data_IF_496381573150
#
_entry.id   IF_496381573150
#
_cell.length_a   1.000
_cell.length_b   1.000
_cell.length_c   1.000
_cell.angle_alpha   90.00
_cell.angle_beta   90.00
_cell.angle_gamma   90.00
#
_symmetry.space_group_name_H-M   'P 1'
#
loop_
_entity.id
_entity.type
_entity.pdbx_description
1 polymer ?
#
# COMPACT_ATOMS: atom_id res chain seq x y z
N UNK A 1 57.12 11.55 57.29
CA UNK A 1 56.37 11.96 56.21
C UNK A 1 55.68 10.42 55.08
N UNK A 2 56.32 9.64 55.38
CA UNK A 2 56.14 8.02 54.98
C UNK A 2 54.87 8.00 55.25
N UNK A 3 54.69 7.83 56.72
CA UNK A 3 52.96 7.10 57.18
C UNK A 3 51.96 7.82 56.35
N UNK A 4 51.75 9.31 55.88
CA UNK A 4 51.12 9.92 54.71
C UNK A 4 50.37 9.65 53.85
N UNK A 5 51.64 9.56 53.02
CA UNK A 5 51.60 8.63 51.69
C UNK A 5 50.81 7.02 51.57
N UNK A 6 51.39 6.15 52.74
CA UNK A 6 50.35 4.83 52.78
C UNK A 6 49.12 5.29 53.55
N UNK A 7 48.38 6.16 53.87
CA UNK A 7 47.02 6.09 53.94
C UNK A 7 46.56 6.46 52.68
N UNK A 8 47.11 7.24 51.87
CA UNK A 8 46.56 8.21 50.71
C UNK A 8 46.41 7.10 49.95
N UNK A 9 47.54 5.80 49.91
CA UNK A 9 47.28 5.10 48.62
C UNK A 9 46.45 3.84 48.82
N UNK A 10 46.03 3.71 50.52
CA UNK A 10 45.66 2.62 51.32
C UNK A 10 43.90 3.51 50.66
N UNK A 11 43.65 4.36 51.05
CA UNK A 11 42.45 5.32 50.77
C UNK A 11 41.86 5.17 49.53
N UNK A 12 43.08 5.15 48.48
CA UNK A 12 42.54 5.22 46.63
C UNK A 12 42.02 3.92 46.23
N UNK A 13 43.14 2.92 47.32
CA UNK A 13 42.22 1.47 46.28
C UNK A 13 40.96 0.72 47.40
N UNK A 14 41.00 1.42 48.49
CA UNK A 14 39.70 1.41 49.07
C UNK A 14 38.38 1.87 48.35
N UNK A 15 38.52 2.79 47.52
CA UNK A 15 37.48 3.74 46.97
C UNK A 15 37.50 2.94 45.46
N UNK A 16 38.49 2.55 45.04
CA UNK A 16 38.97 1.83 43.46
C UNK A 16 37.99 0.72 43.21
N UNK A 17 37.92 -0.16 44.91
CA UNK A 17 37.33 -1.35 45.00
C UNK A 17 36.11 -1.06 45.33
N UNK A 18 35.62 0.17 45.58
CA UNK A 18 33.54 0.67 45.79
C UNK A 18 33.41 0.46 44.36
N UNK A 19 33.99 1.67 43.60
CA UNK A 19 33.36 1.99 42.67
C UNK A 19 33.20 0.64 41.62
N UNK A 20 34.28 -0.44 41.55
CA UNK A 20 34.62 -1.75 40.99
C UNK A 20 33.22 -2.66 41.27
N UNK A 21 32.88 -2.55 42.66
CA UNK A 21 32.15 -3.32 43.09
C UNK A 21 30.61 -2.55 43.08
N UNK A 22 30.30 -1.85 42.80
CA UNK A 22 28.90 -0.68 42.68
C UNK A 22 28.95 -1.08 40.85
N UNK A 23 30.10 -0.74 40.27
CA UNK A 23 29.77 -1.06 38.65
C UNK A 23 29.15 -2.39 38.47
N UNK A 24 29.73 -3.65 39.38
CA UNK A 24 29.79 -5.13 38.89
C UNK A 24 28.14 -4.76 39.77
N UNK A 25 28.04 -4.45 40.86
CA UNK A 25 26.29 -3.95 41.04
C UNK A 25 25.54 -3.93 40.28
N UNK A 26 25.88 -2.88 39.47
CA UNK A 26 25.03 -2.04 38.70
C UNK A 26 24.76 -2.66 37.62
N UNK A 27 25.84 -3.48 36.58
CA UNK A 27 25.38 -3.95 35.90
C UNK A 27 24.88 -5.52 36.08
N UNK A 28 24.97 -6.02 37.39
CA UNK A 28 24.14 -6.99 37.71
C UNK A 28 22.89 -7.02 37.85
N UNK A 29 22.32 -5.80 38.00
CA UNK A 29 20.67 -5.01 38.28
C UNK A 29 20.18 -4.61 36.58
N UNK A 30 21.27 -4.47 35.80
CA UNK A 30 20.79 -3.86 34.61
C UNK A 30 20.67 -5.39 33.51
N UNK A 31 21.26 -6.77 34.17
CA UNK A 31 21.59 -7.97 33.45
C UNK A 31 20.12 -8.41 33.84
N UNK A 32 20.25 -8.35 35.37
CA UNK A 32 18.61 -9.33 36.06
C UNK A 32 17.19 -8.46 35.44
N UNK A 33 17.20 -6.99 35.17
CA UNK A 33 16.39 -6.53 34.39
C UNK A 33 15.92 -6.88 33.16
N UNK A 34 17.45 -7.31 31.96
CA UNK A 34 17.36 -7.78 30.92
C UNK A 34 17.13 -9.15 30.73
N UNK A 35 16.89 -9.78 31.94
CA UNK A 35 16.81 -11.38 31.79
C UNK A 35 15.54 -11.93 32.49
N UNK A 36 14.98 -11.20 33.27
CA UNK A 36 13.58 -10.55 33.90
C UNK A 36 12.66 -10.21 32.53
N UNK A 37 12.84 -9.20 31.65
CA UNK A 37 12.18 -9.32 30.37
C UNK A 37 12.27 -10.64 29.07
N UNK A 38 13.03 -11.25 29.66
CA UNK A 38 13.23 -12.66 28.87
C UNK A 38 12.52 -13.65 29.48
N UNK A 39 11.85 -13.36 30.76
CA UNK A 39 11.51 -15.12 31.65
C UNK A 39 10.01 -14.46 31.51
N UNK A 40 9.57 -13.48 30.83
CA UNK A 40 8.14 -13.24 31.03
C UNK A 40 7.24 -13.38 29.87
N UNK A 41 7.81 -13.56 28.86
CA UNK A 41 7.20 -14.28 27.74
C UNK A 41 6.01 -15.26 27.15
N UNK A 42 4.66 -15.75 27.90
CA UNK A 42 3.99 -16.29 27.47
C UNK A 42 3.81 -16.37 25.59
N UNK A 43 3.25 -17.80 25.28
CA UNK A 43 3.11 -17.07 23.59
C UNK A 43 2.11 -16.60 23.13
N UNK A 44 2.29 -15.47 22.68
CA UNK A 44 1.88 -14.27 21.69
C UNK A 44 0.99 -14.90 20.51
N UNK A 45 0.25 -15.12 20.43
CA UNK A 45 -0.87 -15.34 19.13
C UNK A 45 -1.54 -15.10 18.81
N UNK A 46 -1.83 -13.71 18.16
CA UNK A 46 -3.13 -13.60 17.35
C UNK A 46 -3.05 -12.68 16.18
N UNK A 47 -3.12 -13.34 14.92
CA UNK A 47 -3.28 -12.80 13.83
C UNK A 47 -4.38 -11.42 13.91
N UNK A 48 -4.07 -10.43 13.23
CA UNK A 48 -4.70 -9.69 13.02
C UNK A 48 -6.35 -9.66 12.13
N UNK A 49 -7.23 -9.25 13.34
CA UNK A 49 -8.71 -9.51 12.66
C UNK A 49 -9.17 -8.60 11.65
N UNK A 50 -8.69 -7.64 11.06
CA UNK A 50 -8.91 -6.75 10.56
C UNK A 50 -7.27 -6.25 9.46
N UNK A 51 -7.49 -5.66 8.76
CA UNK A 51 -6.50 -4.92 7.50
C UNK A 51 -5.40 -3.53 8.25
N UNK A 52 -6.24 -2.78 9.52
CA UNK A 52 -5.81 -1.96 10.13
C UNK A 52 -5.54 -2.56 11.93
N UNK A 53 -4.05 -1.92 12.66
CA UNK A 53 -4.52 -2.79 13.89
C UNK A 53 -3.88 -1.61 14.71
N UNK A 54 -4.49 -1.49 16.00
CA UNK A 54 -4.05 -0.13 16.70
C UNK A 54 -2.84 -0.69 17.23
N UNK A 55 -1.97 0.22 17.59
CA UNK A 55 -0.82 0.23 18.01
C UNK A 55 -0.70 0.29 19.48
N UNK A 56 -0.50 -0.66 20.59
CA UNK A 56 -0.73 -0.58 22.01
C UNK A 56 0.29 0.14 22.62
N UNK A 57 -0.73 1.05 23.30
CA UNK A 57 0.11 2.38 24.67
C UNK A 57 -0.32 3.34 23.54
N UNK A 58 -0.91 3.55 22.33
CA UNK A 58 -0.95 4.84 21.40
C UNK A 58 -1.82 4.63 20.88
N UNK A 59 -2.39 5.87 20.21
CA UNK A 59 -3.62 6.47 19.27
C UNK A 59 -3.18 5.66 18.07
N UNK A 60 -1.51 5.38 17.62
CA UNK A 60 -1.36 5.34 16.16
C UNK A 60 -2.05 3.65 15.78
N UNK A 61 -1.87 3.54 14.20
CA UNK A 61 -2.37 2.55 14.15
C UNK A 61 -0.99 1.43 12.66
N UNK A 62 -0.73 0.62 12.85
CA UNK A 62 -0.22 -0.40 12.01
C UNK A 62 -1.25 -0.86 10.81
N UNK A 63 -0.81 -0.71 9.62
CA UNK A 63 -1.40 -1.87 8.57
C UNK A 63 -0.82 -2.93 7.76
N UNK A 64 0.00 -2.71 7.51
CA UNK A 64 0.92 -4.02 6.57
C UNK A 64 2.82 -3.76 7.07
N UNK A 65 3.10 -5.07 7.12
CA UNK A 65 4.34 -4.78 7.07
C UNK A 65 5.22 -5.57 5.62
N UNK A 66 6.34 -5.39 5.47
CA UNK A 66 7.14 -5.46 4.10
C UNK A 66 8.56 -5.08 4.21
N UNK A 67 9.64 -5.70 4.23
CA UNK A 67 10.96 -6.27 3.89
C UNK A 67 11.23 -5.44 2.93
N UNK A 68 12.32 -4.36 3.14
CA UNK A 68 12.62 -3.08 2.41
C UNK A 68 13.73 -3.58 1.73
N UNK A 69 14.74 -4.37 0.77
CA UNK A 69 15.83 -4.45 0.77
C UNK A 69 16.92 -3.47 -0.19
N UNK A 70 15.97 -2.30 -0.47
CA UNK A 70 16.69 -1.12 -0.92
C UNK A 70 17.37 -0.28 0.03
N UNK A 71 16.95 -0.52 1.38
CA UNK A 71 17.02 -0.23 2.79
C UNK A 71 17.81 -1.40 3.61
N UNK A 72 18.83 -1.83 3.29
CA UNK A 72 19.43 -3.42 3.64
C UNK A 72 18.61 -4.50 4.51
N UNK A 73 16.97 -4.41 3.92
CA UNK A 73 16.30 -5.52 4.61
C UNK A 73 15.71 -5.08 5.65
N UNK A 74 15.81 -3.57 6.09
CA UNK A 74 15.16 -3.57 7.06
C UNK A 74 13.41 -3.89 6.53
N UNK A 75 12.77 -3.90 8.41
CA UNK A 75 11.16 -4.32 8.06
C UNK A 75 10.71 -2.50 8.12
N UNK A 76 10.07 -2.64 7.71
CA UNK A 76 9.09 -1.19 7.05
C UNK A 76 7.50 -1.66 7.68
N UNK A 77 7.15 -1.20 8.36
CA UNK A 77 5.42 -1.04 8.51
C UNK A 77 5.16 0.50 8.13
N UNK A 78 3.50 -0.32 7.22
CA UNK A 78 3.04 1.25 6.93
C UNK A 78 2.09 1.53 7.99
N UNK A 79 1.92 2.57 8.19
CA UNK A 79 1.70 3.08 9.56
C UNK A 79 0.58 4.27 9.30
N UNK A 80 -0.16 4.47 10.65
CA UNK A 80 -0.75 5.70 10.35
C UNK A 80 -0.69 6.22 11.75
N UNK A 81 -0.04 7.72 12.18
CA UNK A 81 1.19 7.96 13.08
C UNK A 81 -0.02 9.48 13.78
N UNK A 82 -0.30 9.28 14.71
CA UNK A 82 -0.94 10.78 15.61
C UNK A 82 0.22 12.13 15.99
N UNK A 83 0.10 12.69 14.67
CA UNK A 83 1.47 13.42 15.19
C UNK A 83 1.42 14.59 16.05
N UNK A 84 0.35 14.48 17.24
CA UNK A 84 0.59 15.15 18.37
C UNK A 84 1.31 14.15 19.69
N UNK A 85 1.02 12.98 19.37
CA UNK A 85 1.99 11.61 20.20
C UNK A 85 3.58 11.69 20.00
N UNK A 86 4.26 11.72 20.90
CA UNK A 86 5.60 11.38 20.25
C UNK A 86 6.64 10.44 21.56
N UNK A 87 5.85 9.76 22.13
CA UNK A 87 6.22 8.10 22.47
C UNK A 87 7.30 7.67 21.61
N UNK A 88 8.34 7.08 22.29
CA UNK A 88 8.87 6.04 21.64
C UNK A 88 8.02 5.20 20.96
N UNK A 89 8.18 4.83 19.24
CA UNK A 89 7.10 3.08 19.45
C UNK A 89 8.86 1.88 19.50
N UNK A 90 8.59 0.91 19.61
CA UNK A 90 9.51 -0.13 19.69
C UNK A 90 9.07 -1.54 18.22
N UNK A 91 9.78 -1.92 17.69
CA UNK A 91 9.34 -3.36 17.20
C UNK A 91 9.42 -4.75 18.25
N UNK A 92 8.66 -5.37 18.03
CA UNK A 92 8.90 -6.86 18.46
C UNK A 92 8.74 -7.64 17.14
N UNK A 93 10.13 -8.63 16.72
CA UNK A 93 10.34 -9.29 15.54
C UNK A 93 10.49 -10.82 16.32
N UNK A 94 9.77 -11.68 15.53
CA UNK A 94 9.57 -12.95 15.33
C UNK A 94 9.76 -13.88 14.18
N UNK A 95 10.70 -14.96 14.36
CA UNK A 95 10.57 -16.45 13.35
C UNK A 95 9.96 -16.97 13.62
N UNK A 96 9.48 -18.09 12.66
CA UNK A 96 8.69 -18.94 12.75
C UNK A 96 9.75 -20.07 13.76
N UNK A 97 9.64 -21.22 14.60
CA UNK A 97 9.88 -21.98 14.73
C UNK A 97 11.25 -22.68 14.37
N UNK A 98 10.81 -23.13 12.65
CA UNK A 98 11.24 -23.76 12.02
C UNK A 98 12.93 -23.09 11.11
N UNK A 99 12.73 -21.52 11.62
CA UNK A 99 13.71 -21.31 11.19
C UNK A 99 15.30 -21.64 11.56
N UNK A 100 15.64 -21.49 13.00
CA UNK A 100 16.30 -21.95 13.83
C UNK A 100 16.54 -23.07 13.37
N UNK A 101 16.40 -24.33 13.09
CA UNK A 101 16.76 -25.56 12.98
C UNK A 101 17.20 -25.75 11.54
N UNK A 102 17.31 -24.95 10.37
CA UNK A 102 17.93 -25.00 9.32
C UNK A 102 19.89 -24.16 9.70
N UNK A 103 19.98 -23.51 10.79
CA UNK A 103 20.97 -22.68 11.19
C UNK A 103 21.71 -24.11 11.48
N UNK A 104 21.13 -24.93 12.37
CA UNK A 104 21.87 -25.87 13.17
C UNK A 104 22.18 -27.54 12.09
N UNK A 105 21.51 -27.45 11.07
CA UNK A 105 21.33 -28.87 10.50
C UNK A 105 22.48 -28.55 9.48
N UNK A 106 23.16 -27.63 9.02
CA UNK A 106 24.44 -27.57 8.59
C UNK A 106 25.78 -28.72 9.05
N UNK A 107 25.56 -29.40 9.93
CA UNK A 107 26.91 -29.59 10.55
C UNK A 107 26.78 -30.97 10.58
N UNK A 108 25.64 -31.73 10.45
CA UNK A 108 26.24 -33.42 10.07
C UNK A 108 24.84 -33.60 9.58
N UNK A 109 25.00 -33.84 7.89
CA UNK A 109 24.37 -34.85 7.13
C UNK A 109 25.20 -35.51 5.70
N UNK A 110 26.44 -36.38 6.39
CA UNK A 110 26.89 -37.17 5.28
C UNK A 110 25.73 -38.58 5.42
N UNK A 111 25.49 -38.91 4.46
CA UNK A 111 24.85 -40.59 4.33
C UNK A 111 23.68 -40.82 3.90
N UNK A 112 23.53 -41.23 2.64
CA UNK A 112 22.92 -42.51 2.50
C UNK A 112 21.32 -41.56 1.73
N UNK A 113 20.98 -42.02 0.20
CA UNK A 113 20.31 -42.14 -0.34
C UNK A 113 19.65 -43.64 -0.28
N UNK A 114 18.08 -43.15 -0.26
CA UNK A 114 17.15 -43.98 -1.28
C UNK A 114 15.36 -43.81 -1.06
N UNK A 115 15.23 -43.55 -2.22
CA UNK A 115 13.68 -43.00 -2.82
C UNK A 115 13.18 -44.46 -2.72
N UNK A 116 11.62 -44.34 -2.13
CA UNK A 116 10.76 -45.10 -2.74
C UNK A 116 9.72 -44.51 -3.00
N UNK A 117 9.03 -44.72 -4.73
CA UNK A 117 8.16 -43.80 -5.40
C UNK A 117 7.11 -44.17 -5.37
N UNK A 118 5.64 -44.20 -4.37
CA UNK A 118 4.61 -44.16 -4.69
C UNK A 118 4.09 -43.84 -3.44
N UNK A 119 3.43 -42.68 -3.20
CA UNK A 119 2.18 -42.32 -2.68
C UNK A 119 1.52 -40.95 -3.17
N UNK A 120 0.27 -41.33 -3.19
CA UNK A 120 -0.81 -40.52 -4.08
C UNK A 120 -1.09 -39.62 -3.86
N UNK A 121 -1.31 -38.28 -4.97
CA UNK A 121 -1.83 -37.15 -4.45
C UNK A 121 -3.45 -36.84 -4.27
N UNK A 122 -3.73 -36.69 -3.29
CA UNK A 122 -5.10 -35.01 -2.89
C UNK A 122 -4.81 -35.11 -2.01
N UNK A 123 -4.57 -34.11 -1.75
CA UNK A 123 -6.03 -32.85 -1.02
C UNK A 123 -5.46 -31.33 -0.32
N UNK A 124 -5.98 -30.41 -0.16
CA UNK A 124 -6.40 -29.26 0.13
C UNK A 124 -5.21 -27.93 -0.13
N UNK A 125 -5.55 -27.17 -0.82
CA UNK A 125 -5.07 -26.09 -0.68
C UNK A 125 -6.77 -24.82 0.11
N UNK A 126 -6.11 -24.88 1.47
CA UNK A 126 -6.82 -23.67 2.08
C UNK A 126 -6.62 -24.26 3.84
N UNK A 127 -5.64 -23.68 4.32
CA UNK A 127 -5.72 -23.17 5.57
C UNK A 127 -4.08 -23.48 6.16
N UNK A 128 -3.94 -21.53 6.06
CA UNK A 128 -2.42 -21.54 6.51
C UNK A 128 -2.59 -21.13 8.31
N UNK A 129 -2.35 -22.12 9.07
CA UNK A 129 -2.45 -23.05 10.02
C UNK A 129 -1.52 -21.81 10.97
N UNK A 130 -1.92 -21.04 11.93
CA UNK A 130 -1.02 -20.19 12.67
C UNK A 130 0.07 -20.98 13.25
N UNK A 131 0.96 -20.74 13.29
CA UNK A 131 2.17 -21.55 13.81
C UNK A 131 3.32 -20.56 14.67
N UNK A 132 3.54 -21.60 16.18
CA UNK A 132 4.12 -20.59 17.11
C UNK A 132 5.07 -19.60 16.69
N UNK A 133 5.18 -18.54 17.20
CA UNK A 133 6.57 -17.55 16.74
C UNK A 133 7.36 -17.84 18.20
N UNK A 134 8.80 -18.22 17.11
CA UNK A 134 9.96 -18.64 17.93
C UNK A 134 10.23 -17.31 19.07
N UNK A 135 11.63 -17.28 19.28
CA UNK A 135 12.53 -16.10 20.65
C UNK A 135 12.25 -14.63 18.94
N UNK A 136 11.57 -13.83 19.96
CA UNK A 136 11.61 -12.51 19.36
C UNK A 136 12.52 -11.76 19.67
N UNK A 137 12.38 -10.60 19.02
CA UNK A 137 13.49 -9.26 19.14
C UNK A 137 12.76 -8.38 19.57
N UNK A 138 13.65 -7.14 20.36
CA UNK A 138 13.07 -6.02 20.97
C UNK A 138 14.07 -5.18 20.19
N UNK A 139 13.47 -4.28 19.51
CA UNK A 139 14.51 -3.13 19.19
C UNK A 139 13.69 -1.65 19.10
N UNK A 140 14.14 -0.24 19.83
CA UNK A 140 13.65 0.48 19.18
C UNK A 140 13.39 1.09 17.70
N UNK A 141 12.39 1.61 17.03
CA UNK A 141 11.69 1.59 15.93
C UNK A 141 12.11 3.00 15.36
N UNK A 142 12.81 3.47 14.42
CA UNK A 142 12.39 4.58 13.82
C UNK A 142 11.17 5.36 12.89
N UNK A 143 10.71 6.03 13.56
CA UNK A 143 9.28 6.48 13.10
C UNK A 143 9.92 7.73 11.84
N UNK A 144 9.16 7.35 10.55
CA UNK A 144 9.53 8.46 9.66
C UNK A 144 8.18 8.81 8.60
N UNK A 145 7.78 10.14 9.22
CA UNK A 145 6.30 10.41 9.22
C UNK A 145 6.42 11.04 7.87
N UNK A 146 5.35 10.67 6.89
CA UNK A 146 5.21 10.92 5.21
C UNK A 146 5.45 13.09 5.63
N UNK A 147 5.44 13.74 4.55
CA UNK A 147 5.74 15.34 4.21
C UNK A 147 4.22 16.25 4.21
N UNK A 148 3.90 15.02 3.80
CA UNK A 148 2.51 15.61 3.48
C UNK A 148 1.47 15.35 4.65
N UNK A 149 0.71 15.99 5.12
CA UNK A 149 -0.41 16.13 6.42
C UNK A 149 -2.00 16.47 5.75
N UNK A 150 -2.08 17.67 4.93
CA UNK A 150 -3.13 18.22 4.65
C UNK A 150 -4.05 18.74 5.79
N UNK A 151 -3.17 19.34 6.57
CA UNK A 151 -3.72 19.80 7.73
C UNK A 151 -4.16 18.99 9.02
N UNK A 152 -4.48 17.32 8.56
CA UNK A 152 -4.91 16.44 9.90
C UNK A 152 -4.05 16.12 10.53
N UNK A 153 -4.66 15.45 11.88
CA UNK A 153 -3.87 15.14 13.03
C UNK A 153 -2.85 13.72 12.61
N UNK A 154 -4.21 12.49 11.73
CA UNK A 154 -3.41 11.54 11.67
C UNK A 154 -2.87 11.57 10.15
N UNK A 155 -1.53 10.83 9.91
CA UNK A 155 -0.88 10.90 8.90
C UNK A 155 -0.39 9.38 8.83
N UNK A 156 -0.04 9.01 7.66
CA UNK A 156 0.90 8.17 6.74
C UNK A 156 2.30 8.50 7.18
N UNK A 157 2.54 7.03 7.87
CA UNK A 157 4.11 7.01 8.25
C UNK A 157 4.37 5.49 7.58
N UNK A 158 6.18 5.67 8.28
CA UNK A 158 6.44 4.36 7.92
C UNK A 158 7.35 4.25 9.23
N UNK A 159 7.13 3.01 9.67
CA UNK A 159 7.92 2.66 11.05
C UNK A 159 8.77 1.66 10.58
N UNK A 160 9.75 2.24 11.07
CA UNK A 160 11.48 0.90 10.47
C UNK A 160 11.93 0.43 11.92
N UNK A 161 12.03 -0.54 11.38
CA UNK A 161 12.85 -1.56 12.07
C UNK A 161 13.87 -2.05 11.67
N UNK A 162 14.79 -1.50 12.26
CA UNK A 162 16.81 -1.84 11.61
C UNK A 162 17.86 -2.30 12.72
N UNK A 163 18.06 -3.73 11.70
CA UNK A 163 18.89 -4.45 12.98
C UNK A 163 19.96 -5.38 12.07
N UNK A 164 20.52 -5.58 11.78
CA UNK A 164 22.02 -6.84 11.10
C UNK A 164 20.97 -7.92 11.53
N UNK A 165 20.37 -8.25 12.61
CA UNK A 165 19.64 -9.71 12.82
C UNK A 165 18.56 -9.90 12.43
N UNK A 166 17.87 -9.24 11.43
CA UNK A 166 16.43 -8.97 10.86
C UNK A 166 16.32 -10.46 9.65
N UNK A 167 17.18 -10.98 9.51
CA UNK A 167 16.75 -11.93 8.12
C UNK A 167 15.42 -12.77 8.10
N UNK A 168 16.09 -13.16 9.16
CA UNK A 168 15.09 -14.23 9.31
C UNK A 168 13.58 -14.01 9.99
N UNK A 169 13.28 -12.39 10.11
CA UNK A 169 12.05 -12.47 10.58
C UNK A 169 10.72 -12.84 9.98
N UNK A 170 9.75 -13.52 10.44
CA UNK A 170 8.84 -13.82 9.90
C UNK A 170 7.45 -12.80 9.59
N UNK A 171 7.47 -12.32 11.22
CA UNK A 171 6.41 -11.38 11.87
C UNK A 171 6.75 -10.28 12.58
N UNK A 172 6.35 -9.39 12.82
CA UNK A 172 6.52 -7.83 13.50
C UNK A 172 5.30 -7.51 14.10
N UNK A 173 5.32 -6.69 15.21
CA UNK A 173 4.29 -6.06 16.24
C UNK A 173 5.09 -4.39 16.37
N UNK A 174 4.40 -3.20 16.41
CA UNK A 174 4.62 -2.18 17.30
C UNK A 174 3.81 -2.20 17.90
N UNK A 175 4.75 -1.38 19.45
CA UNK A 175 3.86 -0.70 20.70
C UNK A 175 4.59 -0.18 21.04
N UNK A 176 4.21 1.28 21.90
CA UNK A 176 4.47 1.90 22.83
C UNK A 176 4.56 0.98 24.17
N UNK A 177 3.59 -0.03 24.76
CA UNK A 177 3.81 -0.43 25.80
C UNK A 177 4.42 -2.10 25.75
N UNK A 178 5.09 -2.11 26.05
CA UNK A 178 5.81 -3.86 26.08
C UNK A 178 5.73 -4.49 26.97
N UNK A 179 4.70 -4.30 27.66
CA UNK A 179 4.06 -5.10 28.66
C UNK A 179 2.32 -5.31 27.89
N UNK A 180 1.98 -4.53 26.77
CA UNK A 180 0.44 -5.01 25.99
C UNK A 180 0.85 -6.25 25.78
N UNK A 181 -1.04 -6.38 25.27
CA UNK A 181 -0.60 -7.65 24.20
C UNK A 181 -0.68 -7.11 22.91
N UNK A 182 0.06 -8.21 22.08
CA UNK A 182 0.71 -7.72 20.79
C UNK A 182 -0.21 -8.88 19.82
N UNK A 183 -0.35 -8.25 18.81
CA UNK A 183 -0.92 -8.36 17.43
C UNK A 183 0.20 -8.46 16.49
N UNK A 184 0.25 -9.78 15.62
CA UNK A 184 1.80 -9.93 14.88
C UNK A 184 0.78 -9.93 13.36
N UNK A 185 2.13 -8.89 12.42
CA UNK A 185 1.77 -8.50 10.82
C UNK A 185 2.68 -9.32 10.62
N UNK A 186 2.50 -10.59 9.35
CA UNK A 186 3.15 -10.84 8.56
C UNK A 186 4.08 -9.94 7.86
N UNK A 187 5.44 -10.26 7.32
CA UNK A 187 6.38 -9.68 6.71
C UNK A 187 5.96 -10.21 5.42
N UNK A 188 5.49 -9.28 4.23
CA UNK A 188 6.01 -9.60 2.58
C UNK A 188 7.52 -9.03 2.25
N UNK A 189 6.93 -9.45 1.14
CA UNK A 189 8.45 -9.15 -0.13
C UNK A 189 9.78 -9.29 1.08
N UNK A 190 9.63 -11.30 1.46
CA UNK A 190 10.48 -11.92 1.83
C UNK A 190 11.97 -11.83 0.72
N UNK A 191 11.32 -11.60 -0.30
CA UNK A 191 13.11 -12.03 -1.45
C UNK A 191 12.66 -11.08 -2.71
N UNK A 192 13.72 -10.40 -3.16
CA UNK A 192 14.00 -9.80 -4.86
C UNK A 192 13.35 -10.73 -5.37
N UNK A 193 12.40 -9.92 -6.28
CA UNK A 193 11.72 -10.86 -7.34
C UNK A 193 12.04 -9.86 -8.71
N UNK A 194 12.39 -10.85 -9.59
CA UNK A 194 12.74 -9.54 -11.25
C UNK A 194 11.66 -10.36 -11.86
N UNK A 195 10.82 -11.74 -11.85
CA UNK A 195 10.23 -12.18 -12.71
C UNK A 195 8.42 -11.73 -11.68
N UNK A 196 7.81 -10.92 -12.82
CA UNK A 196 6.70 -10.37 -12.50
C UNK A 196 5.22 -11.22 -12.86
N UNK A 197 4.24 -11.45 -11.71
CA UNK A 197 3.06 -11.64 -11.95
C UNK A 197 2.36 -10.92 -12.59
N UNK A 198 2.38 -9.46 -12.43
CA UNK A 198 1.72 -8.94 -13.60
C UNK A 198 2.63 -8.14 -14.29
N UNK A 199 2.03 -7.43 -15.01
CA UNK A 199 3.32 -6.69 -16.00
C UNK A 199 2.55 -5.01 -15.03
N UNK A 200 1.08 -5.10 -15.20
CA UNK A 200 0.76 -3.67 -14.71
C UNK A 200 -0.50 -4.18 -13.81
N UNK A 201 -0.60 -3.36 -12.82
CA UNK A 201 -1.84 -3.14 -11.53
C UNK A 201 -1.81 -2.17 -11.23
N UNK A 202 -3.36 -1.65 -11.43
CA UNK A 202 -4.14 -0.02 -10.84
C UNK A 202 -4.46 -0.22 -9.23
N UNK A 203 -3.79 0.70 -8.62
CA UNK A 203 -3.90 0.43 -7.39
C UNK A 203 -5.11 1.82 -7.12
N UNK A 204 -6.49 1.30 -7.03
CA UNK A 204 -7.28 2.40 -6.41
C UNK A 204 -7.86 2.42 -5.00
N UNK A 205 -7.21 3.87 -4.61
CA UNK A 205 -7.06 4.42 -3.57
C UNK A 205 -7.72 4.07 -2.36
N UNK A 206 -9.18 4.53 -2.33
CA UNK A 206 -10.29 4.24 -1.72
C UNK A 206 -11.89 4.27 -2.22
N UNK A 207 -12.54 3.40 -1.79
CA UNK A 207 -14.18 3.10 -1.80
C UNK A 207 -14.73 3.60 -0.32
N UNK A 208 -15.72 4.27 -0.51
CA UNK A 208 -16.64 5.04 1.07
C UNK A 208 -17.81 5.49 0.45
N UNK A 209 -18.76 5.28 1.03
CA UNK A 209 -19.70 6.43 1.55
C UNK A 209 -20.98 5.90 0.58
N UNK A 210 -21.32 4.93 0.35
CA UNK A 210 -21.78 3.72 -0.49
C UNK A 210 -21.49 4.04 -1.76
N UNK A 211 -20.31 4.36 -2.53
CA UNK A 211 -20.49 4.64 -3.93
C UNK A 211 -21.08 3.49 -4.38
N UNK A 212 -21.93 3.70 -5.54
CA UNK A 212 -22.88 3.18 -6.07
C UNK A 212 -22.77 3.43 -7.73
N UNK A 213 -21.71 3.62 -8.30
CA UNK A 213 -21.45 4.32 -9.46
C UNK A 213 -21.10 3.13 -10.42
N UNK A 214 -21.81 1.99 -10.93
CA UNK A 214 -21.94 0.51 -10.62
C UNK A 214 -21.39 0.54 -12.43
N UNK A 215 -21.97 1.20 -13.26
CA UNK A 215 -21.77 1.29 -14.91
C UNK A 215 -20.63 1.90 -15.16
N UNK A 216 -20.21 2.86 -14.85
CA UNK A 216 -19.16 3.53 -14.66
C UNK A 216 -17.60 2.75 -14.37
N UNK A 217 -17.97 2.35 -13.31
CA UNK A 217 -16.94 1.11 -12.72
C UNK A 217 -17.10 0.06 -13.37
N UNK A 218 -17.74 -0.81 -13.99
CA UNK A 218 -17.78 -2.06 -15.06
C UNK A 218 -17.12 -1.64 -16.49
N UNK A 219 -17.81 -0.47 -17.14
CA UNK A 219 -16.84 -0.06 -18.02
C UNK A 219 -15.13 0.77 -17.98
N UNK A 220 -15.24 1.22 -16.78
CA UNK A 220 -13.78 1.43 -16.52
C UNK A 220 -12.82 -0.06 -16.31
N UNK A 221 -12.93 -0.99 -15.23
CA UNK A 221 -12.70 -2.49 -15.43
C UNK A 221 -12.37 -3.13 -16.84
N UNK A 222 -13.40 -3.30 -17.87
CA UNK A 222 -13.53 -3.76 -19.24
C UNK A 222 -12.37 -3.03 -19.91
N UNK A 223 -12.62 -1.41 -19.68
CA UNK A 223 -10.97 -0.84 -19.91
C UNK A 223 -9.59 -1.24 -20.11
N UNK A 224 -10.06 -1.00 -18.56
CA UNK A 224 -8.37 -1.80 -18.08
C UNK A 224 -8.12 -3.25 -18.41
N UNK A 225 -8.96 -4.31 -19.19
CA UNK A 225 -8.48 -5.11 -19.08
C UNK A 225 -7.69 -5.02 -21.22
N UNK A 226 -8.52 -4.34 -21.89
CA UNK A 226 -8.31 -3.90 -23.29
C UNK A 226 -6.67 -3.47 -23.37
N UNK A 227 -6.39 -2.13 -22.48
CA UNK A 227 -5.14 -1.52 -22.18
C UNK A 227 -4.05 -2.12 -21.72
N UNK A 228 -4.61 -3.67 -21.53
CA UNK A 228 -3.12 -4.38 -20.84
C UNK A 228 -3.37 -4.38 -19.13
N UNK A 229 -3.90 -4.32 -18.33
CA UNK A 229 -4.14 -3.80 -17.17
C UNK A 229 -4.48 -5.21 -16.28
N UNK A 230 -3.91 -6.47 -15.76
CA UNK A 230 -4.23 -7.41 -15.36
C UNK A 230 -4.59 -7.97 -14.23
N UNK A 231 -4.41 -6.36 -13.24
CA UNK A 231 -4.52 -6.34 -11.84
C UNK A 231 -5.06 -5.53 -10.84
N UNK A 232 -6.14 -5.31 -10.32
CA UNK A 232 -6.58 -4.08 -9.63
C UNK A 232 -6.98 -4.53 -8.43
N UNK A 233 -6.41 -3.35 -7.61
CA UNK A 233 -6.72 -3.30 -5.95
C UNK A 233 -6.95 -2.17 -5.55
N UNK A 234 -8.41 -2.61 -4.95
CA UNK A 234 -9.32 -1.48 -4.52
C UNK A 234 -9.47 -1.77 -3.04
N UNK A 235 -9.57 -0.45 -2.29
CA UNK A 235 -9.23 -0.32 -0.63
C UNK A 235 -10.81 -0.04 -0.27
N UNK A 236 -11.58 -1.03 0.51
CA UNK A 236 -13.19 -0.69 0.27
C UNK A 236 -13.54 -0.91 2.20
N UNK A 237 -13.99 0.93 2.27
CA UNK A 237 -14.44 1.10 3.82
C UNK A 237 -15.75 0.76 3.39
N UNK A 238 -16.37 1.19 2.26
CA UNK A 238 -18.26 0.55 1.87
C UNK A 238 -18.26 1.32 0.56
N UNK A 239 -19.38 0.20 0.25
CA UNK A 239 -19.81 0.79 -1.37
C UNK A 239 -21.33 -0.10 -1.46
N UNK A 240 -21.87 0.97 -2.22
CA UNK A 240 -23.28 0.20 -2.73
C UNK A 240 -23.35 -0.99 -3.02
N UNK A 241 -24.89 -1.51 -3.28
CA UNK A 241 -25.16 -2.93 -3.59
C UNK A 241 -25.06 -3.26 -4.97
N UNK A 242 -24.82 -2.57 -6.02
CA UNK A 242 -24.65 -3.04 -7.16
C UNK A 242 -23.15 -3.35 -7.82
N UNK A 243 -22.33 -1.69 -7.07
CA UNK A 243 -20.95 -1.82 -6.89
C UNK A 243 -20.29 -3.27 -6.07
N UNK A 244 -21.25 -3.45 -5.27
CA UNK A 244 -20.90 -4.96 -4.34
C UNK A 244 -20.53 -6.43 -4.99
N UNK A 245 -22.38 -6.02 -5.88
CA UNK A 245 -22.09 -7.20 -6.85
C UNK A 245 -21.33 -7.48 -8.07
N UNK A 246 -20.23 -6.58 -8.89
CA UNK A 246 -19.34 -5.89 -9.80
C UNK A 246 -17.68 -6.39 -9.10
N UNK A 247 -17.66 -6.12 -7.79
CA UNK A 247 -16.48 -6.40 -6.82
C UNK A 247 -16.27 -7.72 -7.06
N UNK A 248 -17.33 -8.58 -6.30
CA UNK A 248 -17.63 -9.83 -6.52
C UNK A 248 -17.52 -10.73 -7.66
N UNK A 249 -17.50 -9.73 -8.66
CA UNK A 249 -17.51 -10.53 -9.75
C UNK A 249 -16.00 -10.31 -10.24
N UNK A 250 -15.79 -9.91 -10.79
CA UNK A 250 -14.40 -9.45 -10.47
C UNK A 250 -13.14 -10.02 -9.92
N UNK A 251 -13.72 -10.72 -8.54
CA UNK A 251 -12.58 -11.14 -7.56
C UNK A 251 -13.02 -12.61 -8.08
N UNK A 252 -14.07 -13.07 -8.34
CA UNK A 252 -13.82 -14.44 -8.78
C UNK A 252 -13.35 -14.39 -9.66
N UNK A 253 -13.27 -13.66 -11.00
CA UNK A 253 -12.83 -13.86 -12.28
C UNK A 253 -11.13 -13.59 -11.56
N UNK A 254 -10.74 -13.38 -10.76
CA UNK A 254 -8.80 -13.12 -10.30
C UNK A 254 -8.57 -11.77 -11.24
N UNK A 255 -9.26 -10.58 -11.85
CA UNK A 255 -8.55 -9.48 -12.16
C UNK A 255 -8.71 -8.49 -11.01
N UNK A 256 -9.23 -8.67 -9.83
CA UNK A 256 -9.55 -7.49 -8.37
C UNK A 256 -9.34 -8.79 -7.49
N UNK A 257 -8.62 -7.52 -6.83
CA UNK A 257 -8.40 -7.61 -5.23
C UNK A 257 -9.03 -6.35 -4.39
N UNK A 258 -10.41 -6.68 -3.39
CA UNK A 258 -10.85 -6.02 -2.29
C UNK A 258 -9.99 -6.14 -1.25
N UNK A 259 -9.15 -5.22 -0.47
CA UNK A 259 -8.45 -5.08 0.50
C UNK A 259 -9.70 -4.56 1.65
N UNK A 260 -10.29 -5.21 2.47
CA UNK A 260 -10.95 -4.27 3.88
C UNK A 260 -10.58 -2.75 4.25
N UNK A 261 -11.21 -1.80 4.30
CA UNK A 261 -10.31 -0.96 4.90
C UNK A 261 -11.69 -0.45 5.55
N UNK A 262 -11.71 -0.53 6.80
CA UNK A 262 -12.42 -0.38 8.04
C UNK A 262 -11.70 0.59 9.16
N UNK A 263 -11.11 1.66 8.15
CA UNK A 263 -10.87 3.28 9.19
C UNK A 263 -12.07 4.22 9.74
N UNK A 264 -13.01 4.20 9.25
CA UNK A 264 -13.99 4.23 10.08
C UNK A 264 -14.33 3.82 11.56
N UNK A 265 -14.13 2.70 11.94
CA UNK A 265 -13.93 2.51 13.17
C UNK A 265 -12.72 2.81 13.90
N UNK A 266 -12.01 3.14 13.60
CA UNK A 266 -10.42 3.60 14.37
C UNK A 266 -10.87 5.32 14.47
N UNK A 267 -10.78 5.26 13.64
CA UNK A 267 -11.12 7.36 12.88
C UNK A 267 -11.88 7.28 12.77
N UNK A 268 -12.03 9.26 12.60
CA UNK A 268 -13.24 9.74 11.65
C UNK A 268 -12.45 10.22 10.66
N UNK A 269 -12.66 9.92 9.16
CA UNK A 269 -12.34 9.83 8.23
C UNK A 269 -12.94 11.18 7.78
N UNK A 270 -12.02 12.10 6.68
CA UNK A 270 -12.54 13.21 6.20
C UNK A 270 -13.09 12.65 4.75
N UNK A 271 -14.30 13.13 4.56
CA UNK A 271 -14.47 13.15 3.46
C UNK A 271 -14.59 14.11 2.26
N UNK A 272 -13.71 14.87 2.21
CA UNK A 272 -12.87 16.11 1.50
C UNK A 272 -11.32 16.46 1.57
N UNK A 273 -10.87 17.05 0.93
CA UNK A 273 -9.16 17.21 1.13
C UNK A 273 -8.44 18.13 2.08
N UNK A 274 -9.54 19.39 1.73
CA UNK A 274 -9.36 20.50 2.75
C UNK A 274 -9.61 20.12 4.08
N UNK A 275 -8.55 19.83 4.85
CA UNK A 275 -9.24 19.82 6.71
C UNK A 275 -10.00 21.54 6.95
N UNK A 276 -9.94 22.70 6.98
CA UNK A 276 -10.05 23.99 7.16
C UNK A 276 -11.76 23.55 6.72
N UNK A 277 -12.83 22.58 5.78
CA UNK A 277 -13.71 22.92 4.85
C UNK A 277 -14.54 21.45 5.82
N UNK A 278 -13.88 20.32 5.86
CA UNK A 278 -14.28 18.81 6.07
C UNK A 278 -13.69 18.48 7.18
N UNK A 279 -12.99 18.80 7.72
CA UNK A 279 -12.77 18.14 9.35
C UNK A 279 -12.41 17.05 9.24
N UNK A 280 -12.26 16.42 10.46
CA UNK A 280 -12.03 14.83 10.49
C UNK A 280 -10.56 14.19 10.96
N UNK A 281 -10.32 13.04 11.65
CA UNK A 281 -8.84 12.68 11.97
C UNK A 281 -7.70 12.55 10.86
N UNK A 282 -8.00 11.84 9.32
CA UNK A 282 -7.10 11.71 8.48
C UNK A 282 -8.10 11.99 6.93
N UNK A 283 -6.56 12.17 6.35
CA UNK A 283 -7.06 12.65 5.20
C UNK A 283 -7.77 11.59 4.06
N UNK A 284 -9.12 12.32 3.51
CA UNK A 284 -9.43 11.22 2.51
C UNK A 284 -9.98 10.08 2.58
N UNK A 285 -10.72 9.31 4.19
CA UNK A 285 -10.84 7.57 3.97
C UNK A 285 -9.15 7.27 4.21
N UNK A 286 -8.04 7.76 4.47
CA UNK A 286 -6.22 7.35 4.59
C UNK A 286 -6.01 7.04 3.44
N UNK A 287 -6.30 7.68 2.11
CA UNK A 287 -6.16 7.66 1.18
C UNK A 287 -4.19 7.43 1.01
N UNK A 288 -3.70 8.21 1.54
CA UNK A 288 -2.56 8.15 1.42
C UNK A 288 -2.03 6.92 1.95
N UNK A 289 -2.26 6.03 3.11
CA UNK A 289 -1.78 5.11 3.18
C UNK A 289 -2.14 4.13 2.82
N UNK A 290 -3.29 3.82 1.69
CA UNK A 290 -3.69 2.85 0.91
C UNK A 290 -2.76 2.89 -0.01
N UNK A 291 -2.25 4.20 -0.87
CA UNK A 291 -1.80 4.34 -1.74
C UNK A 291 -0.29 3.61 -1.21
N UNK A 292 0.38 3.99 -0.32
CA UNK A 292 1.89 3.46 -0.46
C UNK A 292 1.99 1.99 -0.13
N UNK A 293 0.76 1.98 1.31
CA UNK A 293 0.44 0.15 1.12
C UNK A 293 0.18 -0.31 -0.22
N UNK A 294 -0.14 0.01 -1.14
CA UNK A 294 -0.57 -0.59 -2.25
C UNK A 294 0.94 -1.14 -3.23
N UNK A 295 1.72 0.11 -2.93
CA UNK A 295 3.18 0.09 -3.85
C UNK A 295 3.76 -1.21 -2.97
N UNK A 296 3.91 -1.46 -1.75
CA UNK A 296 4.50 -2.13 -1.19
C UNK A 296 4.24 -3.67 -1.36
N UNK A 297 2.87 -3.92 -1.20
CA UNK A 297 2.02 -4.75 -1.80
C UNK A 297 2.34 -5.84 -2.87
N UNK A 298 2.33 -4.90 -3.80
CA UNK A 298 2.95 -4.92 -5.48
C UNK A 298 3.68 -4.68 -6.01
N UNK A 299 5.04 -4.61 -4.92
CA UNK A 299 6.47 -3.99 -5.44
C UNK A 299 7.13 -5.10 -6.12
N UNK A 300 7.35 -6.90 -5.71
CA UNK A 300 7.53 -7.74 -6.14
C UNK A 300 6.64 -8.80 -6.85
N UNK A 301 5.57 -8.18 -7.19
CA UNK A 301 4.25 -9.06 -7.91
C UNK A 301 4.10 -8.12 -9.13
N UNK A 302 4.24 -7.01 -9.34
CA UNK A 302 4.15 -6.14 -10.34
C UNK A 302 4.97 -5.29 -11.19
N UNK A 303 5.63 -5.45 -12.67
CA UNK A 303 6.47 -4.80 -12.91
C UNK A 303 6.18 -3.19 -13.09
N UNK A 304 4.82 -2.66 -13.03
CA UNK A 304 4.63 -1.46 -12.81
C UNK A 304 2.92 -1.05 -12.19
N UNK A 305 3.22 0.04 -11.41
CA UNK A 305 2.00 0.23 -10.79
C UNK A 305 1.22 2.02 -11.48
N UNK A 306 -0.34 1.81 -11.58
CA UNK A 306 -1.03 2.71 -11.87
C UNK A 306 -1.42 3.20 -10.63
N UNK A 307 -1.24 4.64 -10.09
CA UNK A 307 -1.72 4.93 -8.64
C UNK A 307 -2.79 6.10 -9.56
N UNK A 308 -4.54 5.71 -9.11
CA UNK A 308 -5.22 6.67 -9.90
C UNK A 308 -6.57 6.31 -8.91
N UNK A 309 -7.29 7.34 -9.26
CA UNK A 309 -8.91 6.98 -8.31
C UNK A 309 -9.54 6.39 -9.71
N UNK A 310 -10.89 5.57 -8.85
CA UNK A 310 -12.05 5.04 -9.37
C UNK A 310 -12.78 5.70 -10.60
N UNK A 311 -12.71 6.44 -10.59
CA UNK A 311 -13.42 7.33 -11.68
C UNK A 311 -12.32 8.05 -12.68
N UNK A 312 -11.17 7.67 -13.07
CA UNK A 312 -10.05 8.26 -13.63
C UNK A 312 -9.48 6.89 -14.88
N UNK A 313 -9.43 6.86 -16.04
CA UNK A 313 -8.36 6.25 -16.82
C UNK A 313 -7.02 6.68 -17.29
N UNK A 314 -5.97 5.76 -16.82
CA UNK A 314 -4.69 6.48 -17.42
C UNK A 314 -5.00 5.90 -18.82
N UNK A 315 -4.78 6.65 -19.51
CA UNK A 315 -4.93 5.96 -21.25
C UNK A 315 -4.33 6.54 -22.36
N UNK A 316 -3.53 5.61 -22.80
CA UNK A 316 -2.15 5.72 -24.14
C UNK A 316 -3.37 6.49 -25.51
N UNK A 317 -2.16 7.54 -25.63
CA UNK A 317 -3.12 8.23 -27.02
C UNK A 317 -2.50 7.99 -28.40
N UNK A 318 -0.82 7.67 -28.04
CA UNK A 318 -0.20 7.30 -29.70
C UNK A 318 0.40 5.95 -29.46
N UNK A 319 -0.21 4.90 -29.02
CA UNK A 319 0.11 3.38 -27.98
C UNK A 319 -1.17 2.94 -28.01
N UNK A 320 -0.57 1.30 -28.72
CA UNK A 320 -1.99 0.76 -28.79
C UNK A 320 -2.64 -0.03 -27.04
N UNK A 321 -1.88 0.25 -26.32
CA UNK A 321 -1.74 -0.56 -24.70
C UNK A 321 -0.76 0.30 -23.93
N UNK A 322 -0.66 0.21 -22.61
CA UNK A 322 0.20 0.14 -21.30
C UNK A 322 1.76 -0.57 -22.23
N UNK A 323 1.19 -1.71 -22.33
CA UNK A 323 3.10 -1.77 -23.18
C UNK A 323 3.83 -1.68 -23.73
N UNK A 324 3.32 -0.86 -24.75
CA UNK A 324 3.74 -0.69 -25.94
C UNK A 324 4.02 1.27 -25.39
N UNK A 325 3.33 1.51 -24.89
CA UNK A 325 3.77 3.01 -24.27
C UNK A 325 5.25 2.83 -23.12
N UNK A 326 4.88 1.81 -21.78
CA UNK A 326 5.42 1.63 -21.11
C UNK A 326 7.45 1.30 -22.18
N UNK A 327 7.29 0.28 -22.93
CA UNK A 327 8.16 -0.22 -23.98
C UNK A 327 9.07 1.34 -24.49
N UNK A 328 8.06 1.98 -25.13
CA UNK A 328 8.96 3.15 -26.00
C UNK A 328 9.13 4.22 -24.88
N UNK A 329 8.90 4.42 -23.20
CA UNK A 329 8.78 5.66 -22.60
C UNK A 329 10.46 4.79 -21.97
N UNK A 330 10.10 4.12 -21.19
CA UNK A 330 11.52 2.91 -20.62
C UNK A 330 12.63 2.89 -21.50
N UNK A 331 12.55 3.15 -22.99
CA UNK A 331 13.75 2.84 -23.91
C UNK A 331 14.14 4.38 -24.11
N UNK A 332 13.68 5.43 -24.01
CA UNK A 332 13.50 7.13 -24.56
C UNK A 332 14.14 7.59 -22.82
N UNK A 333 13.66 7.28 -21.80
CA UNK A 333 14.13 7.51 -20.78
C UNK A 333 14.64 6.07 -19.42
N UNK A 334 15.37 5.81 -19.70
CA UNK A 334 15.95 4.34 -18.96
C UNK A 334 16.14 4.85 -17.32
N UNK A 335 16.23 5.62 -17.05
CA UNK A 335 16.38 6.25 -15.38
C UNK A 335 15.14 6.57 -15.15
N UNK A 336 14.15 7.16 -15.48
CA UNK A 336 12.91 6.89 -15.04
C UNK A 336 12.19 6.35 -14.44
N UNK A 337 11.76 6.38 -13.05
CA UNK A 337 10.95 5.38 -12.53
C UNK A 337 9.43 5.68 -12.13
N UNK A 338 9.05 7.00 -12.21
CA UNK A 338 8.01 7.75 -12.03
C UNK A 338 7.54 8.61 -13.37
N UNK A 339 6.38 8.69 -13.71
CA UNK A 339 5.73 8.74 -15.02
C UNK A 339 4.54 9.84 -14.40
N UNK A 340 4.28 10.85 -14.77
CA UNK A 340 3.18 11.80 -13.77
C UNK A 340 2.54 11.77 -16.05
N UNK A 341 1.59 11.34 -15.33
CA UNK A 341 0.08 11.47 -16.23
C UNK A 341 -0.86 12.63 -16.04
N UNK A 342 -1.05 13.79 -17.21
CA UNK A 342 -1.68 14.59 -16.75
C UNK A 342 -3.33 14.72 -17.11
N UNK A 343 -4.06 14.89 -16.04
CA UNK A 343 -5.82 15.00 -15.43
C UNK A 343 -6.31 15.69 -16.77
N UNK A 344 -7.20 15.40 -17.58
CA UNK A 344 -8.61 16.28 -18.32
C UNK A 344 -9.64 15.46 -17.90
N UNK A 345 -10.64 16.42 -18.11
CA UNK A 345 -11.82 16.86 -17.68
C UNK A 345 -12.53 16.48 -18.62
N UNK A 346 -13.43 15.67 -18.14
CA UNK A 346 -14.65 15.64 -19.60
C UNK A 346 -15.89 14.81 -18.24
N UNK A 347 -16.69 16.64 -18.81
CA UNK A 347 -17.68 16.98 -17.84
C UNK A 347 -18.76 16.12 -17.90
N UNK A 348 -19.16 15.49 -16.68
CA UNK A 348 -20.95 15.04 -16.68
C UNK A 348 -22.09 15.60 -17.50
N UNK A 349 -21.88 16.92 -17.90
CA UNK A 349 -23.06 18.00 -18.00
C UNK A 349 -22.87 18.11 -19.30
N UNK A 350 -21.86 17.24 -19.76
CA UNK A 350 -21.71 17.62 -21.80
C UNK A 350 -21.58 16.09 -21.96
N UNK A 351 -22.32 15.91 -23.12
CA UNK A 351 -22.45 14.09 -23.59
C UNK A 351 -22.85 14.50 -25.05
N UNK A 352 -22.34 13.26 -25.96
CA UNK A 352 -23.04 13.39 -27.02
C UNK A 352 -24.59 13.60 -27.52
N UNK A 353 -25.03 13.60 -28.54
CA UNK A 353 -26.34 13.97 -28.76
C UNK A 353 -27.02 13.13 -29.30
N UNK A 354 -26.24 12.12 -30.23
CA UNK A 354 -26.28 10.95 -31.42
C UNK A 354 -27.46 10.09 -30.47
N UNK A 355 -27.35 9.55 -29.26
CA UNK A 355 -27.71 8.66 -28.35
C UNK A 355 -27.07 7.27 -28.88
N UNK A 356 -25.86 7.60 -29.07
CA UNK A 356 -25.62 6.35 -29.94
C UNK A 356 -25.16 5.01 -28.59
N UNK A 357 -24.95 5.95 -27.09
CA UNK A 357 -24.48 4.86 -26.30
C UNK A 357 -26.03 4.72 -25.56
N UNK A 358 -27.32 5.69 -25.40
CA UNK A 358 -28.01 5.21 -24.57
C UNK A 358 -28.79 3.90 -25.13
N UNK A 359 -27.69 3.03 -24.62
CA UNK A 359 -28.49 1.35 -24.66
C UNK A 359 -29.46 0.82 -23.57
N UNK A 360 -30.89 0.71 -24.16
CA UNK A 360 -31.70 0.30 -23.33
C UNK A 360 -31.64 -0.52 -21.91
N UNK A 361 -30.51 -1.73 -21.99
CA UNK A 361 -30.31 -2.53 -21.01
C UNK A 361 -29.74 -1.74 -19.98
N UNK A 362 -28.73 -0.28 -19.71
CA UNK A 362 -28.18 0.12 -19.43
C UNK A 362 -28.95 1.19 -18.54
N UNK A 363 -30.17 1.34 -18.63
CA UNK A 363 -30.72 2.45 -18.24
C UNK A 363 -30.94 2.61 -16.56
N UNK A 364 -31.17 1.12 -16.76
CA UNK A 364 -31.35 0.75 -14.89
C UNK A 364 -30.17 0.29 -14.44
N UNK A 365 -28.85 0.38 -14.17
CA UNK A 365 -27.84 0.41 -13.76
C UNK A 365 -27.45 2.31 -13.56
N UNK A 366 -27.12 1.78 -11.95
CA UNK A 366 -26.54 3.04 -11.75
C UNK A 366 -25.26 3.38 -12.06
N UNK A 367 -24.80 4.92 -12.32
CA UNK A 367 -24.14 5.56 -12.64
C UNK A 367 -23.99 6.07 -13.99
N UNK A 368 -22.82 7.01 -14.32
CA UNK A 368 -23.09 7.57 -15.27
C UNK A 368 -21.80 6.52 -16.50
N UNK A 369 -22.70 6.39 -17.83
CA UNK A 369 -22.01 6.23 -19.13
C UNK A 369 -20.99 7.34 -19.46
N UNK A 370 -19.88 5.87 -19.35
CA UNK A 370 -18.35 7.12 -19.49
C UNK A 370 -18.38 7.59 -21.65
N UNK A 371 -18.94 6.18 -22.00
CA UNK A 371 -19.10 6.19 -23.45
C UNK A 371 -19.94 7.46 -23.90
N UNK A 372 -20.47 7.94 -22.99
CA UNK A 372 -21.46 9.21 -23.68
C UNK A 372 -20.44 10.86 -23.12
N UNK A 373 -19.18 10.84 -22.50
CA UNK A 373 -19.15 11.96 -22.19
C UNK A 373 -17.48 11.84 -23.59
N UNK A 374 -17.75 12.23 -24.39
CA UNK A 374 -16.33 12.94 -25.46
C UNK A 374 -16.05 14.41 -25.74
N UNK A 375 -16.43 15.12 -24.51
CA UNK A 375 -16.12 16.72 -24.66
C UNK A 375 -15.45 16.75 -23.49
N UNK A 376 -14.43 17.28 -23.52
CA UNK A 376 -13.05 17.71 -22.75
C UNK A 376 -12.85 19.37 -22.58
N UNK A 377 -13.02 19.63 -21.49
CA UNK A 377 -12.41 20.77 -21.37
C UNK A 377 -10.73 21.01 -21.73
N UNK A 378 -10.90 22.60 -22.45
CA UNK A 378 -9.46 22.96 -22.30
C UNK A 378 -8.52 23.02 -21.09
N UNK A 379 -7.56 23.37 -21.41
CA UNK A 379 -6.55 23.77 -20.16
C UNK A 379 -7.12 25.06 -19.23
N UNK A 380 -6.65 24.95 -18.15
CA UNK A 380 -7.33 25.92 -17.74
C UNK A 380 -5.98 27.25 -17.70
N UNK A 381 -5.98 28.06 -17.69
CA UNK A 381 -5.43 29.70 -17.64
C UNK A 381 -4.76 29.63 -16.27
N UNK A 382 -3.49 29.54 -15.69
CA UNK A 382 -2.18 29.85 -14.83
C UNK A 382 -2.93 28.80 -13.58
N UNK A 383 -3.74 27.46 -13.92
CA UNK A 383 -3.70 26.54 -12.95
C UNK A 383 -3.15 25.40 -13.80
N UNK A 384 -2.34 24.29 -12.92
CA UNK A 384 -1.81 23.37 -13.31
C UNK A 384 -2.46 22.83 -13.12
N UNK A 385 -3.11 20.97 -13.85
CA UNK A 385 -3.70 20.14 -14.51
C UNK A 385 -3.28 19.31 -13.59
N UNK A 386 -4.03 18.34 -11.98
CA UNK A 386 -3.26 17.95 -11.48
C UNK A 386 -2.78 16.35 -12.05
N UNK A 387 -1.73 15.82 -11.49
CA UNK A 387 -1.67 14.50 -11.91
C UNK A 387 -1.69 13.16 -11.48
N UNK A 388 -1.46 12.25 -12.34
CA UNK A 388 -1.51 10.69 -11.41
C UNK A 388 -0.46 10.07 -12.06
N UNK A 389 -0.11 8.91 -11.67
CA UNK A 389 1.22 8.11 -11.33
C UNK A 389 1.59 6.87 -12.22
N UNK A 390 2.12 6.40 -13.11
CA UNK A 390 2.67 5.17 -13.78
C UNK A 390 3.53 5.27 -13.06
N UNK A 391 3.70 3.62 -12.16
CA UNK A 391 5.56 3.71 -11.66
C UNK A 391 5.96 2.54 -11.76
N UNK A 392 7.55 2.50 -11.83
CA UNK A 392 8.29 1.29 -11.20
C UNK A 392 8.02 1.65 -9.68
N UNK A 393 7.16 -0.07 -8.82
CA UNK A 393 7.35 0.05 -7.31
C UNK A 393 8.18 -0.02 -6.65
N UNK A 394 9.43 -0.22 -7.60
CA UNK A 394 10.86 -0.19 -6.42
C UNK A 394 11.33 1.11 -6.65
N UNK A 395 11.23 1.73 -7.74
CA UNK A 395 11.67 3.43 -7.57
C UNK A 395 10.90 4.08 -6.76
N UNK A 396 9.93 4.19 -5.95
CA UNK A 396 9.20 4.95 -5.21
C UNK A 396 9.38 4.30 -3.45
N UNK A 397 9.41 5.60 -2.80
CA UNK A 397 9.77 5.09 -0.91
C UNK A 397 8.35 5.52 -0.57
N UNK A 398 7.64 6.85 -0.93
CA UNK A 398 6.72 7.34 -0.79
C UNK A 398 5.84 8.08 -1.57
N UNK A 399 4.82 8.12 -1.76
CA UNK A 399 3.92 9.09 -2.48
C UNK A 399 2.31 9.58 -1.50
N UNK A 400 2.27 10.93 -2.72
CA UNK A 400 0.99 11.36 -2.25
C UNK A 400 -0.22 11.50 -3.01
N UNK A 401 -1.03 11.86 -3.57
CA UNK A 401 -2.09 11.70 -4.06
C UNK A 401 -1.44 12.33 -5.99
N UNK A 402 -1.30 13.04 -6.22
CA UNK A 402 -0.33 13.30 -7.46
C UNK A 402 0.69 13.48 -7.51
N UNK A 403 1.55 13.09 -6.52
CA UNK A 403 3.31 13.07 -6.79
C UNK A 403 3.64 12.05 -6.01
N UNK A 404 5.23 12.08 -6.10
CA UNK A 404 5.88 11.28 -5.46
C UNK A 404 6.37 11.95 -4.09
N UNK A 405 6.60 11.51 -3.18
CA UNK A 405 7.46 12.57 -1.88
C UNK A 405 8.64 11.86 -1.67
N UNK A 406 9.35 11.07 -1.81
CA UNK A 406 10.81 10.37 -1.87
C UNK A 406 10.61 9.06 -2.97
N UNK A 407 11.87 9.17 -3.99
CA UNK A 407 11.50 8.21 -4.80
C UNK A 407 13.52 8.09 -5.29
N UNK A 408 13.69 7.05 -5.83
CA UNK A 408 15.11 6.69 -6.54
C UNK A 408 15.51 6.95 -7.48
N UNK A 409 14.10 6.99 -8.17
CA UNK A 409 14.66 7.58 -9.74
C UNK A 409 13.69 8.75 -10.52
N UNK A 410 14.11 9.19 -11.96
CA UNK A 410 14.05 10.45 -12.36
C UNK A 410 12.10 10.18 -12.56
N UNK A 411 11.51 11.52 -12.26
CA UNK A 411 9.88 12.11 -12.75
C UNK A 411 10.26 12.36 -13.97
N UNK A 412 9.28 11.56 -14.74
CA UNK A 412 9.35 12.20 -16.58
C UNK A 412 7.64 12.26 -16.48
N UNK A 413 7.00 14.21 -16.99
CA UNK A 413 6.21 14.30 -17.53
C UNK A 413 6.00 13.79 -18.69
N UNK A 414 5.01 12.98 -18.81
CA UNK A 414 4.83 12.11 -20.16
C UNK A 414 4.25 13.45 -20.83
N UNK A 415 4.13 13.61 -22.13
CA UNK A 415 3.58 14.75 -23.15
C UNK A 415 2.01 14.19 -23.24
N UNK A 416 0.87 15.34 -23.42
CA UNK A 416 -0.37 15.43 -23.20
C UNK A 416 -1.24 14.16 -24.44
N UNK A 417 -0.25 14.20 -25.49
CA UNK A 417 -0.72 13.71 -26.97
C UNK A 417 -0.22 12.09 -26.97
N UNK A 418 0.41 12.08 -26.06
CA UNK A 418 1.06 10.56 -25.88
C UNK A 418 0.56 9.98 -25.16
N UNK A 419 -0.37 10.35 -23.42
CA UNK A 419 -0.43 9.76 -22.53
C UNK A 419 -1.66 10.68 -21.81
N UNK A 420 -2.59 10.69 -21.31
CA UNK A 420 -3.48 11.36 -20.33
C UNK A 420 -4.74 10.61 -19.86
N UNK A 421 -5.08 11.36 -18.80
CA UNK A 421 -6.45 10.64 -18.07
C UNK A 421 -8.01 10.94 -18.42
N UNK A 422 -8.54 10.06 -18.62
CA UNK A 422 -9.92 10.76 -18.98
C UNK A 422 -10.41 10.31 -17.93
N UNK A 423 -10.92 11.39 -17.13
CA UNK A 423 -11.21 12.06 -16.16
C UNK A 423 -13.53 11.97 -16.07
N UNK A 424 -14.11 11.70 -16.01
CA UNK A 424 -15.70 11.73 -16.17
C UNK A 424 -15.75 12.19 -14.79
N UNK A 425 -15.95 13.64 -15.09
CA UNK A 425 -16.86 14.50 -13.50
C UNK A 425 -17.31 15.29 -13.86
N UNK A 426 -17.69 16.04 -12.16
CA UNK A 426 -18.49 17.46 -12.56
C UNK A 426 -17.40 18.56 -13.02
N UNK A 427 -18.00 19.44 -13.86
CA UNK A 427 -17.02 20.27 -14.83
C UNK A 427 -16.19 21.18 -13.62
N UNK A 428 -14.96 21.41 -14.08
CA UNK A 428 -14.24 22.38 -13.56
C UNK A 428 -13.67 24.11 -13.78
N UNK A 429 -14.86 23.84 -15.25
CA UNK A 429 -15.19 25.27 -15.76
C UNK A 429 -16.27 25.29 -16.33
N UNK A 430 -17.66 25.28 -15.47
CA UNK A 430 -19.00 25.28 -16.27
C UNK A 430 -19.13 26.24 -16.41
N UNK A 431 -19.13 27.05 -16.98
CA UNK A 431 -19.45 28.30 -17.54
C UNK A 431 -18.98 28.45 -19.30
N UNK A 432 -18.47 27.23 -19.53
CA UNK A 432 -18.09 26.89 -21.26
C UNK A 432 -19.40 26.14 -21.46
N UNK A 433 -19.50 26.85 -23.04
CA UNK A 433 -20.15 26.03 -23.81
C UNK A 433 -19.25 25.54 -24.33
N UNK A 434 -20.58 24.23 -24.92
CA UNK A 434 -20.13 22.81 -25.89
C UNK A 434 -19.57 23.32 -26.39
N UNK A 435 -19.45 23.58 -27.15
CA UNK A 435 -18.50 24.24 -28.51
C UNK A 435 -17.13 25.05 -28.40
N UNK A 436 -17.15 25.19 -27.12
CA UNK A 436 -15.68 25.62 -26.24
C UNK A 436 -15.20 24.24 -25.80
N UNK A 437 -15.46 23.08 -25.81
CA UNK A 437 -15.04 22.26 -25.49
C UNK A 437 -14.31 21.36 -26.69
N UNK A 438 -13.17 20.45 -26.51
CA UNK A 438 -12.35 19.48 -27.35
C UNK A 438 -13.35 18.18 -27.73
N UNK A 439 -13.46 17.27 -28.70
CA UNK A 439 -13.92 16.41 -29.26
C UNK A 439 -13.17 15.44 -29.18
N UNK A 440 -12.97 14.67 -28.05
CA UNK A 440 -12.09 13.30 -27.10
C UNK A 440 -13.02 11.80 -27.56
N UNK A 441 -12.77 11.19 -28.51
CA UNK A 441 -13.46 9.84 -29.07
C UNK A 441 -13.04 8.98 -28.65
N UNK A 442 -11.74 8.70 -28.03
CA UNK A 442 -11.00 7.69 -27.35
C UNK A 442 -10.90 6.58 -27.53
N UNK A 443 -12.13 6.28 -26.13
CA UNK A 443 -12.79 5.18 -26.24
C UNK A 443 -13.90 4.50 -27.06
N UNK A 444 -14.51 5.73 -27.72
CA UNK A 444 -15.17 4.97 -28.91
C UNK A 444 -13.81 4.21 -29.93
N UNK A 445 -13.03 3.66 -30.05
CA UNK A 445 -12.07 2.95 -30.61
C UNK A 445 -11.99 1.77 -30.21
N UNK A 446 -12.51 1.41 -29.03
CA UNK A 446 -12.46 0.25 -27.97
C UNK A 446 -13.99 -0.28 -28.28
N UNK A 447 -15.33 0.16 -28.70
CA UNK A 447 -16.48 0.12 -28.73
C UNK A 447 -16.83 -1.05 -28.90
N UNK A 448 -16.67 -1.48 -29.75
CA UNK A 448 -16.81 -3.28 -30.37
C UNK A 448 -16.35 -4.68 -29.64
N UNK A 449 -15.33 -4.38 -29.21
CA UNK A 449 -14.80 -5.15 -27.98
C UNK A 449 -15.37 -5.16 -26.25
N UNK A 450 -16.07 -3.49 -26.53
CA UNK A 450 -16.33 -3.14 -24.95
C UNK A 450 -17.51 -3.34 -24.60
N UNK A 451 -18.51 -2.87 -25.81
CA UNK A 451 -20.12 -3.16 -25.06
C UNK A 451 -20.35 -4.57 -24.87
N UNK A 452 -20.02 -5.46 -25.72
CA UNK A 452 -20.05 -6.89 -25.27
C UNK A 452 -19.34 -7.24 -23.98
N UNK A 453 -18.65 -6.80 -23.77
CA UNK A 453 -17.55 -7.00 -22.37
C UNK A 453 -18.61 -6.50 -21.34
N UNK A 454 -19.17 -5.47 -21.42
CA UNK A 454 -19.56 -4.33 -20.18
C UNK A 454 -21.36 -5.44 -20.22
N UNK A 455 -21.85 -5.87 -20.88
CA UNK A 455 -22.72 -6.09 -20.88
C UNK A 455 -22.84 -7.89 -20.34
N UNK A 456 -21.49 -8.94 -20.58
CA UNK A 456 -21.62 -9.63 -19.88
C UNK A 456 -21.27 -9.48 -18.60
N UNK A 457 -20.17 -8.52 -18.29
CA UNK A 457 -19.84 -8.53 -17.12
C UNK A 457 -20.94 -7.77 -16.17
N UNK A 458 -21.67 -6.75 -16.36
CA UNK A 458 -23.23 -6.72 -15.52
C UNK A 458 -24.56 -7.81 -15.57
N UNK A 459 -23.97 -8.64 -16.33
CA UNK A 459 -25.23 -10.18 -16.03
C UNK A 459 -24.62 -11.43 -15.29
N UNK A 460 -23.39 -11.37 -15.31
CA UNK A 460 -22.62 -12.07 -14.85
C UNK A 460 -22.21 -11.86 -13.50
N UNK A 461 -22.61 -10.51 -12.63
CA UNK A 461 -22.18 -9.72 -12.02
C UNK A 461 -23.91 -9.96 -11.03
N UNK A 462 -25.14 -9.89 -12.20
CA UNK A 462 -26.17 -9.95 -11.48
C UNK A 462 -26.37 -8.33 -11.15
N UNK A 463 -26.17 -7.50 -12.00
CA UNK A 463 -26.35 -6.02 -11.57
C UNK A 463 -27.89 -5.97 -13.12
N UNK A 464 -27.50 -6.28 -14.20
CA UNK A 464 -28.41 -6.85 -15.44
C UNK A 464 -29.02 -7.79 -14.94
#
# INVERSE_FOLDING_TARGET
MMQRKLALLIGIGALTILLILRWEHTITLMNRETASVQSALQPWQWAPTDTITPIPGSRHLMVSAFKDHRLGGAIRVISIICRQERQPLYCVLCANTDANSKADANANADANSKADPNADATANVDAKADRPLGQCTFLQAKVDVHSESFGFSFVTSDVLCMSPALQQATHVSITANPYAKLTFLSIQNQEVKESFKYNFTVCISNIFGEYNNALQFAQTMEMYKLIGVQRVVIYNTSCGPDVEKILKYYRKEGMLEVVPWPIDKFLTPSTGWKYDLHHGDIHYYGQLTTLNECIYRYMYQSKYLLLNDIDEIIMPYKHANLEKLMGTLQQQHPNAGVFEIENHIFPKTQFDDSGRFRLPQWRSVPGVNILEHVYREPDRKHVLNPTKLLINPRSVEQTSVHSTLKQFGLVFNVPFDVCRIIHVRGPLQGKLSKDQLFVDKKLWEFEKLLIPSIDRALNESGVL
#
